data_IF_717661909177
#
_entry.id   IF_717661909177
#
_cell.length_a   1.000
_cell.length_b   1.000
_cell.length_c   1.000
_cell.angle_alpha   90.00
_cell.angle_beta   90.00
_cell.angle_gamma   90.00
#
_symmetry.space_group_name_H-M   'P 1'
#
loop_
_entity.id
_entity.type
_entity.pdbx_description
1 polymer ?
#
# COMPACT_ATOMS: atom_id res chain seq x y z
N UNK A 1 -52.21 -4.47 -11.55
CA UNK A 1 -51.27 -4.60 -12.52
C UNK A 1 -50.21 -4.91 -11.47
N UNK A 2 -49.88 -6.12 -11.40
CA UNK A 2 -48.62 -6.06 -10.39
C UNK A 2 -47.27 -6.51 -11.84
N UNK A 3 -46.52 -5.61 -11.36
CA UNK A 3 -45.03 -6.01 -12.29
C UNK A 3 -44.57 -7.26 -11.41
N UNK A 4 -44.31 -7.84 -12.48
CA UNK A 4 -43.08 -9.30 -11.95
C UNK A 4 -41.80 -8.70 -12.01
N UNK A 5 -41.31 -9.14 -10.85
CA UNK A 5 -39.50 -8.85 -10.68
C UNK A 5 -39.08 -9.57 -11.45
N UNK A 6 -38.33 -8.95 -12.33
CA UNK A 6 -37.39 -9.48 -13.68
C UNK A 6 -36.41 -10.08 -13.49
N UNK A 7 -36.11 -11.21 -13.68
CA UNK A 7 -34.93 -12.20 -12.76
C UNK A 7 -33.46 -11.56 -13.23
N UNK A 8 -32.48 -11.57 -12.20
CA UNK A 8 -31.40 -10.67 -12.34
C UNK A 8 -30.31 -11.29 -13.48
N UNK A 9 -30.29 -10.30 -14.06
CA UNK A 9 -29.24 -11.03 -15.85
C UNK A 9 -27.59 -11.25 -14.82
N UNK A 10 -26.84 -11.89 -15.69
CA UNK A 10 -25.38 -12.67 -15.55
C UNK A 10 -24.61 -11.87 -14.99
N UNK A 11 -24.22 -10.06 -15.78
CA UNK A 11 -23.73 -9.32 -15.11
C UNK A 11 -23.73 -9.18 -13.54
N UNK A 12 -25.03 -9.05 -13.07
CA UNK A 12 -25.51 -8.46 -11.81
C UNK A 12 -24.88 -9.88 -10.79
N UNK A 13 -25.37 -10.98 -11.80
CA UNK A 13 -25.06 -12.25 -10.50
C UNK A 13 -23.40 -11.89 -9.88
N UNK A 14 -22.91 -11.80 -11.70
CA UNK A 14 -21.16 -12.48 -11.34
C UNK A 14 -20.40 -11.08 -10.39
N UNK A 15 -21.11 -10.09 -10.55
CA UNK A 15 -20.82 -8.77 -9.83
C UNK A 15 -21.19 -8.65 -8.08
N UNK A 16 -21.99 -9.48 -7.71
CA UNK A 16 -22.83 -10.11 -6.65
C UNK A 16 -21.81 -11.20 -6.59
N UNK A 17 -21.21 -12.29 -6.90
CA UNK A 17 -20.66 -12.97 -6.45
C UNK A 17 -19.16 -12.58 -6.03
N UNK A 18 -18.12 -11.70 -6.85
CA UNK A 18 -17.47 -11.14 -6.60
C UNK A 18 -16.90 -10.30 -5.69
N UNK A 19 -17.86 -9.60 -5.27
CA UNK A 19 -18.28 -8.68 -3.83
C UNK A 19 -17.84 -9.67 -2.71
N UNK A 20 -19.09 -10.58 -2.42
CA UNK A 20 -18.77 -11.40 -1.56
C UNK A 20 -17.35 -11.85 -1.08
N UNK A 21 -16.39 -12.44 -1.73
CA UNK A 21 -15.26 -13.13 -2.04
C UNK A 21 -14.34 -11.65 -1.50
N UNK A 22 -14.56 -10.51 -2.11
CA UNK A 22 -14.14 -9.33 -2.07
C UNK A 22 -13.35 -8.81 -0.69
N UNK A 23 -14.22 -9.22 0.57
CA UNK A 23 -14.54 -8.83 2.15
C UNK A 23 -14.25 -9.75 3.31
N UNK A 24 -12.95 -10.81 2.95
CA UNK A 24 -12.71 -11.46 4.30
C UNK A 24 -12.86 -11.33 5.54
N UNK A 25 -12.80 -9.47 5.75
CA UNK A 25 -13.56 -9.56 7.69
C UNK A 25 -14.55 -9.57 7.73
N UNK A 26 -15.84 -9.39 6.60
CA UNK A 26 -17.30 -9.21 6.64
C UNK A 26 -17.55 -11.13 7.00
N UNK A 27 -16.51 -11.55 6.24
CA UNK A 27 -17.06 -13.50 6.57
C UNK A 27 -16.77 -13.91 7.92
N UNK A 28 -15.58 -13.33 8.29
CA UNK A 28 -14.92 -13.61 9.46
C UNK A 28 -16.12 -12.81 10.72
N UNK A 29 -16.48 -11.55 10.32
CA UNK A 29 -17.55 -10.76 11.22
C UNK A 29 -19.09 -11.54 11.71
N UNK A 30 -19.09 -12.42 10.53
CA UNK A 30 -20.53 -12.90 10.16
C UNK A 30 -20.17 -14.23 10.77
N UNK A 31 -19.21 -15.01 10.99
CA UNK A 31 -19.13 -15.98 11.61
C UNK A 31 -19.04 -16.12 12.98
N UNK A 32 -17.84 -14.93 13.67
CA UNK A 32 -17.99 -14.90 15.15
C UNK A 32 -19.35 -14.48 15.38
N UNK A 33 -20.02 -13.96 14.76
CA UNK A 33 -21.75 -13.85 15.60
C UNK A 33 -22.42 -14.77 15.52
N UNK A 34 -22.65 -15.68 14.48
CA UNK A 34 -22.90 -16.82 13.97
C UNK A 34 -22.65 -17.83 15.70
N UNK A 35 -21.12 -17.71 15.50
CA UNK A 35 -20.59 -18.91 16.72
C UNK A 35 -21.01 -17.81 18.15
N UNK A 36 -21.62 -16.65 17.94
CA UNK A 36 -22.31 -16.34 19.51
C UNK A 36 -20.63 -15.69 20.13
N UNK A 37 -20.07 -15.39 19.38
CA UNK A 37 -18.95 -14.56 19.95
C UNK A 37 -19.08 -12.87 19.80
N UNK A 38 -18.76 -12.79 21.32
CA UNK A 38 -19.25 -11.17 21.53
C UNK A 38 -17.90 -10.38 20.79
N UNK A 39 -16.75 -11.01 20.95
CA UNK A 39 -15.31 -10.46 20.96
C UNK A 39 -14.30 -11.43 20.30
N UNK A 40 -13.52 -11.11 18.96
CA UNK A 40 -12.50 -11.68 18.55
C UNK A 40 -11.52 -10.94 18.38
N UNK A 41 -10.41 -11.42 18.47
CA UNK A 41 -8.80 -10.93 17.76
C UNK A 41 -8.53 -12.17 16.44
N UNK A 42 -8.18 -10.94 15.83
CA UNK A 42 -7.56 -11.32 14.16
C UNK A 42 -5.97 -11.43 14.54
N UNK A 43 -5.36 -12.34 15.28
CA UNK A 43 -4.11 -12.00 15.22
C UNK A 43 -3.25 -11.75 14.13
N UNK A 44 -3.65 -12.45 12.60
CA UNK A 44 -3.10 -11.93 11.14
C UNK A 44 -2.75 -10.23 11.38
N UNK A 45 -4.39 -9.71 11.43
CA UNK A 45 -4.49 -7.81 11.13
C UNK A 45 -3.26 -7.80 11.61
N UNK A 46 -3.75 -7.74 13.51
CA UNK A 46 -2.58 -7.23 14.47
C UNK A 46 -0.86 -7.56 13.70
N UNK A 47 -0.62 -8.62 13.34
CA UNK A 47 0.93 -9.02 13.11
C UNK A 47 1.16 -8.46 11.39
N UNK A 48 0.35 -8.48 10.62
CA UNK A 48 0.40 -7.60 9.54
C UNK A 48 0.53 -6.26 9.21
N UNK A 49 -0.36 -5.50 10.08
CA UNK A 49 -0.32 -4.01 10.99
C UNK A 49 1.37 -3.96 11.53
N UNK A 50 1.99 -4.52 12.62
CA UNK A 50 2.91 -4.56 12.87
C UNK A 50 4.01 -4.88 12.12
N UNK A 51 4.26 -5.85 10.82
CA UNK A 51 5.27 -6.09 10.01
C UNK A 51 5.32 -4.16 8.80
N UNK A 52 4.12 -3.99 8.77
CA UNK A 52 4.03 -3.12 7.84
C UNK A 52 4.45 -1.49 8.80
N UNK A 53 4.11 -1.07 10.09
CA UNK A 53 4.88 -0.06 10.94
C UNK A 53 6.56 -0.49 10.40
N UNK A 54 7.04 -1.53 10.44
CA UNK A 54 8.53 -1.94 10.71
C UNK A 54 9.07 -1.30 9.52
N UNK A 55 8.40 -1.76 8.24
CA UNK A 55 8.58 -1.78 7.05
C UNK A 55 8.35 -0.02 6.73
N UNK A 56 7.91 0.81 7.42
CA UNK A 56 7.41 1.91 7.14
C UNK A 56 8.70 2.91 8.06
N UNK A 57 9.19 2.55 9.14
CA UNK A 57 9.88 2.87 9.93
C UNK A 57 11.20 2.57 9.22
N UNK A 58 11.51 1.73 8.89
CA UNK A 58 13.05 0.93 8.11
C UNK A 58 12.79 1.82 6.61
N UNK A 59 12.16 2.11 6.10
CA UNK A 59 12.00 3.10 4.74
C UNK A 59 12.18 4.51 5.69
N UNK A 60 11.90 4.89 6.28
CA UNK A 60 11.97 6.64 6.95
C UNK A 60 13.72 6.51 6.76
N UNK A 61 14.09 5.65 8.57
CA UNK A 61 15.31 5.85 8.18
C UNK A 61 16.59 5.27 6.76
N UNK A 62 16.32 4.82 6.39
CA UNK A 62 16.77 5.19 4.44
C UNK A 62 16.22 6.46 4.14
N UNK A 63 15.59 6.92 4.18
CA UNK A 63 15.34 8.57 3.37
C UNK A 63 15.60 9.62 4.00
N UNK A 64 16.39 9.61 5.70
CA UNK A 64 16.91 10.47 6.42
C UNK A 64 18.62 10.27 6.08
N UNK A 65 18.78 9.54 5.32
CA UNK A 65 20.25 9.65 4.55
C UNK A 65 20.16 8.77 3.40
N UNK A 66 20.40 10.08 2.30
CA UNK A 66 20.09 9.90 1.15
C UNK A 66 22.16 9.54 1.00
N UNK A 67 22.43 8.43 -0.13
CA UNK A 67 23.66 7.64 -0.46
C UNK A 67 24.19 8.82 -1.63
N UNK A 68 23.20 9.72 -2.48
CA UNK A 68 24.31 10.30 -3.04
C UNK A 68 23.00 11.55 -3.85
N UNK A 69 23.22 12.26 -4.60
CA UNK A 69 22.50 13.56 -5.24
C UNK A 69 22.33 13.14 -6.77
N UNK A 70 21.66 13.69 -7.19
CA UNK A 70 21.86 14.37 -8.74
C UNK A 70 20.91 15.35 -9.50
N UNK A 71 21.02 16.06 -10.50
CA UNK A 71 20.06 16.91 -10.63
C UNK A 71 19.46 16.26 -12.28
N UNK A 72 18.35 17.06 -12.40
CA UNK A 72 17.20 16.76 -12.99
C UNK A 72 17.59 17.96 -14.08
N UNK A 73 17.46 17.08 -15.46
CA UNK A 73 17.51 18.39 -16.73
C UNK A 73 15.80 18.88 -17.37
N UNK A 74 15.85 20.06 -18.13
CA UNK A 74 14.46 20.42 -18.60
C UNK A 74 13.38 19.48 -19.37
N UNK A 75 14.32 18.52 -19.37
CA UNK A 75 13.53 16.62 -19.59
C UNK A 75 12.81 15.74 -18.60
N UNK A 76 13.47 16.25 -17.40
CA UNK A 76 13.39 15.09 -16.24
C UNK A 76 14.49 13.79 -16.53
N UNK A 77 15.35 14.00 -17.01
CA UNK A 77 16.58 13.01 -17.44
C UNK A 77 17.73 13.57 -16.17
N UNK A 78 18.04 12.34 -15.18
CA UNK A 78 19.38 12.49 -14.28
C UNK A 78 20.43 12.79 -14.79
N UNK A 79 21.10 14.07 -14.24
CA UNK A 79 22.89 14.13 -14.78
C UNK A 79 23.37 14.76 -13.63
N UNK A 80 24.87 14.67 -13.57
CA UNK A 80 25.59 15.24 -12.45
C UNK A 80 25.70 14.78 -10.83
N UNK A 81 25.68 12.87 -10.89
CA UNK A 81 26.18 12.55 -9.91
C UNK A 81 27.02 13.28 -8.47
N UNK A 82 27.06 12.79 -7.24
CA UNK A 82 27.29 13.55 -6.52
C UNK A 82 27.48 13.04 -4.80
N UNK A 83 28.34 12.79 -4.50
CA UNK A 83 28.27 12.13 -2.98
C UNK A 83 27.70 12.88 -1.69
N UNK A 84 27.58 14.15 -2.75
CA UNK A 84 27.40 15.37 -1.27
C UNK A 84 26.25 16.65 -1.20
N UNK A 85 25.61 17.02 -0.80
CA UNK A 85 24.35 18.21 -1.45
C UNK A 85 24.97 19.31 -1.47
N UNK A 86 25.28 19.85 -2.43
CA UNK A 86 25.43 21.26 -2.60
C UNK A 86 24.35 22.44 -2.64
N UNK A 87 24.01 22.94 -1.07
CA UNK A 87 23.22 23.61 -1.02
C UNK A 87 23.44 25.23 -2.02
N UNK A 88 24.21 25.47 -2.72
CA UNK A 88 24.31 26.50 -3.73
C UNK A 88 23.46 26.58 -4.89
N UNK A 89 23.09 25.65 -5.46
CA UNK A 89 22.65 24.93 -6.51
C UNK A 89 21.11 25.26 -6.40
N UNK A 90 20.19 25.35 -7.60
CA UNK A 90 18.48 25.27 -7.35
C UNK A 90 18.45 23.41 -7.24
N UNK A 91 17.69 23.80 -5.52
CA UNK A 91 17.45 22.50 -4.93
C UNK A 91 16.03 22.21 -5.59
N UNK A 92 14.79 22.16 -6.29
CA UNK A 92 14.05 21.84 -7.18
C UNK A 92 14.35 21.10 -8.26
N UNK A 93 15.56 20.99 -8.79
CA UNK A 93 16.33 20.37 -9.58
C UNK A 93 17.63 19.56 -9.29
N UNK A 94 17.57 19.50 -7.51
CA UNK A 94 18.33 17.91 -7.15
C UNK A 94 17.23 17.11 -6.72
N UNK A 95 17.65 16.22 -6.86
CA UNK A 95 16.58 14.13 -6.36
C UNK A 95 18.02 13.54 -5.49
N UNK A 96 17.09 13.15 -3.94
CA UNK A 96 18.64 12.38 -3.45
C UNK A 96 18.05 11.28 -3.96
N UNK A 97 19.04 10.51 -4.12
CA UNK A 97 19.11 8.96 -4.08
C UNK A 97 19.48 8.19 -3.46
N UNK A 98 18.84 7.09 -3.26
CA UNK A 98 18.84 5.81 -2.20
C UNK A 98 19.17 4.71 -2.65
N UNK A 99 20.14 3.92 -1.49
CA UNK A 99 20.82 2.88 -1.69
C UNK A 99 19.48 1.57 -2.07
N UNK A 100 19.13 1.07 -3.06
CA UNK A 100 18.35 -0.44 -2.95
C UNK A 100 18.86 -0.92 -1.71
N UNK A 101 18.09 -1.14 -0.55
CA UNK A 101 18.37 -2.50 0.49
C UNK A 101 17.53 -3.88 0.10
N UNK A 102 18.50 -4.74 -0.40
CA UNK A 102 18.43 -5.81 -0.27
C UNK A 102 17.28 -6.70 0.75
N UNK A 103 15.94 -6.85 1.17
CA UNK A 103 15.71 -7.28 2.26
C UNK A 103 16.19 -9.04 1.76
N UNK A 104 17.53 -9.17 1.59
CA UNK A 104 17.73 -10.53 1.95
C UNK A 104 16.60 -11.28 2.84
N UNK A 105 16.08 -12.35 2.88
CA UNK A 105 15.06 -12.77 3.76
C UNK A 105 15.73 -14.13 4.06
#
# INVERSE_FOLDING_TARGET
>A
MGSNPTAPTEKIKKDYYMDKNAHPLDAIIDFAWASGADRFWINNAKDELKRLRKEIEFYKQSFEQPAAWAKTNDRNDLFDLRLQNNPYVDQTKVVPLYKQINNEQ
#
